data_IF_490953910067
#
_entry.id   IF_490953910067
#
_cell.length_a   1.000
_cell.length_b   1.000
_cell.length_c   1.000
_cell.angle_alpha   90.00
_cell.angle_beta   90.00
_cell.angle_gamma   90.00
#
_symmetry.space_group_name_H-M   'P 1'
#
loop_
_entity.id
_entity.type
_entity.pdbx_description
1 polymer ?
#
# COMPACT_ATOMS: atom_id res chain seq x y z
N UNK A 1 -28.70 25.78 18.88
CA UNK A 1 -27.60 25.43 19.60
C UNK A 1 -27.50 24.47 19.27
N UNK A 2 -25.97 24.35 18.21
CA UNK A 2 -25.26 22.71 17.87
C UNK A 2 -24.66 22.65 19.68
N UNK A 3 -24.88 21.45 19.90
CA UNK A 3 -24.10 20.90 21.02
C UNK A 3 -22.85 20.14 20.70
N UNK A 4 -21.96 20.58 21.24
CA UNK A 4 -20.66 19.37 20.86
C UNK A 4 -20.71 18.33 21.06
N UNK A 5 -20.20 17.46 19.28
CA UNK A 5 -20.17 15.87 19.21
C UNK A 5 -19.69 15.26 20.27
N UNK A 6 -20.28 14.44 20.17
CA UNK A 6 -20.12 13.20 21.47
C UNK A 6 -18.50 12.73 21.26
N UNK A 7 -18.10 12.43 22.41
CA UNK A 7 -16.45 11.95 22.53
C UNK A 7 -16.39 10.85 21.33
N UNK A 8 -16.92 10.11 21.27
CA UNK A 8 -17.35 8.79 20.17
C UNK A 8 -16.49 8.92 18.93
N UNK A 9 -17.33 10.18 18.54
CA UNK A 9 -16.95 10.63 16.90
C UNK A 9 -15.73 11.49 16.68
N UNK A 10 -15.46 12.26 17.62
CA UNK A 10 -13.91 12.55 17.75
C UNK A 10 -12.63 11.65 17.30
N UNK A 11 -13.65 10.34 18.60
CA UNK A 11 -12.04 9.22 18.58
C UNK A 11 -12.29 8.40 16.77
N UNK A 12 -13.11 8.38 16.52
CA UNK A 12 -13.65 7.78 15.38
C UNK A 12 -12.50 8.63 14.20
N UNK A 13 -12.86 9.78 14.54
CA UNK A 13 -12.22 10.62 13.25
C UNK A 13 -11.17 10.27 13.16
N UNK A 14 -10.06 10.28 14.32
CA UNK A 14 -8.76 10.80 14.62
C UNK A 14 -8.28 9.15 14.25
N UNK A 15 -8.78 8.30 14.52
CA UNK A 15 -8.90 6.63 14.43
C UNK A 15 -8.59 6.82 12.54
N UNK A 16 -9.69 6.83 12.03
CA UNK A 16 -9.98 6.78 10.52
C UNK A 16 -8.59 7.77 9.79
N UNK A 17 -8.24 8.87 10.61
CA UNK A 17 -7.02 9.51 9.65
C UNK A 17 -5.84 9.37 10.16
N UNK A 18 -5.49 8.68 11.36
CA UNK A 18 -4.45 7.89 10.94
C UNK A 18 -4.16 6.83 10.41
N UNK A 19 -5.39 6.37 10.04
CA UNK A 19 -5.26 5.20 9.08
C UNK A 19 -4.77 5.24 7.60
N UNK A 20 -5.80 6.03 7.21
CA UNK A 20 -5.62 7.02 5.63
C UNK A 20 -4.12 7.53 5.61
N UNK A 21 -3.77 8.43 6.48
CA UNK A 21 -2.44 9.00 6.86
C UNK A 21 -1.02 7.55 6.97
N UNK A 22 -1.45 6.59 7.60
CA UNK A 22 -0.25 5.74 7.54
C UNK A 22 -0.42 4.82 6.30
N UNK A 23 -1.70 4.56 5.27
CA UNK A 23 -1.63 3.62 4.34
C UNK A 23 -1.00 4.70 2.92
N UNK A 24 -1.62 5.84 3.10
CA UNK A 24 -0.91 6.95 1.97
C UNK A 24 0.87 7.26 2.17
N UNK A 25 1.35 6.95 3.48
CA UNK A 25 2.41 7.02 3.83
C UNK A 25 3.19 5.74 3.35
N UNK A 26 2.50 4.71 3.65
CA UNK A 26 3.15 3.29 2.91
C UNK A 26 3.45 3.68 1.84
N UNK A 27 2.03 3.73 1.05
CA UNK A 27 2.72 3.63 -0.11
C UNK A 27 3.72 5.08 -1.00
N UNK A 28 3.89 6.47 -0.38
CA UNK A 28 4.68 7.23 -0.66
C UNK A 28 5.84 6.62 -0.74
N UNK A 29 6.07 6.30 0.62
CA UNK A 29 7.43 5.66 1.12
C UNK A 29 7.76 4.39 -0.13
N UNK A 30 6.85 3.27 -0.45
CA UNK A 30 7.03 2.51 -1.01
C UNK A 30 7.57 3.18 -2.59
N UNK A 31 7.03 3.96 -3.37
CA UNK A 31 7.05 4.25 -4.98
C UNK A 31 8.55 5.51 -4.77
N UNK A 32 9.01 6.08 -3.68
CA UNK A 32 9.74 6.58 -3.04
C UNK A 32 11.07 6.25 -3.33
N UNK A 33 11.47 5.32 -2.38
CA UNK A 33 11.87 4.31 -2.43
C UNK A 33 12.47 3.73 -3.91
N UNK A 34 11.56 2.99 -4.32
CA UNK A 34 12.18 2.68 -5.55
C UNK A 34 12.60 3.62 -6.89
N UNK A 35 12.05 4.87 -6.70
CA UNK A 35 12.40 6.06 -7.42
C UNK A 35 14.15 6.32 -7.16
N UNK A 36 14.24 6.34 -5.98
CA UNK A 36 15.72 6.71 -5.32
C UNK A 36 16.07 5.53 -5.89
N UNK A 37 16.22 4.31 -5.83
CA UNK A 37 17.05 3.47 -6.64
C UNK A 37 16.53 2.57 -7.23
N UNK A 38 16.21 3.54 -9.02
CA UNK A 38 15.33 2.42 -10.02
C UNK A 38 16.38 1.39 -10.46
N UNK A 39 17.59 1.15 -10.39
CA UNK A 39 18.40 0.49 -10.88
C UNK A 39 18.35 -1.02 -9.56
N UNK A 40 18.38 -0.85 -8.83
CA UNK A 40 18.39 -1.70 -8.00
C UNK A 40 16.87 -2.11 -7.39
N UNK A 41 15.67 -1.75 -7.83
CA UNK A 41 14.41 -2.21 -7.95
C UNK A 41 14.84 -2.77 -9.19
N UNK A 42 14.85 -2.48 -10.39
CA UNK A 42 15.05 -3.10 -11.97
C UNK A 42 15.83 -4.78 -11.48
N UNK A 43 17.14 -4.56 -11.22
CA UNK A 43 18.02 -5.94 -10.85
C UNK A 43 16.99 -6.82 -9.77
N UNK A 44 16.20 -6.49 -8.85
CA UNK A 44 15.50 -6.93 -7.86
C UNK A 44 14.08 -7.96 -8.46
N UNK A 45 13.64 -7.00 -9.63
CA UNK A 45 12.26 -7.31 -10.41
C UNK A 45 12.69 -8.25 -11.60
N UNK A 46 14.38 -8.39 -12.02
CA UNK A 46 14.90 -8.97 -12.81
C UNK A 46 15.13 -10.42 -12.53
N UNK A 47 15.49 -10.40 -10.89
CA UNK A 47 16.43 -11.69 -10.42
C UNK A 47 14.62 -12.69 -10.06
N UNK A 48 13.37 -11.84 -9.64
CA UNK A 48 12.54 -12.66 -9.62
C UNK A 48 12.01 -13.44 -10.67
N UNK A 49 12.49 -12.96 -12.15
CA UNK A 49 11.91 -14.08 -13.57
C UNK A 49 10.43 -14.25 -14.26
N UNK A 50 9.33 -13.10 -13.76
CA UNK A 50 8.56 -13.05 -13.74
C UNK A 50 7.90 -12.71 -14.54
N UNK A 51 8.19 -11.20 -15.11
CA UNK A 51 7.80 -10.51 -16.00
C UNK A 51 8.42 -10.31 -17.11
N UNK A 52 9.95 -10.89 -17.14
CA UNK A 52 10.51 -10.77 -18.91
C UNK A 52 10.95 -9.68 -19.21
N UNK A 53 10.63 -9.44 -20.58
CA UNK A 53 10.25 -8.47 -21.27
C UNK A 53 9.68 -7.22 -20.45
N UNK A 54 8.83 -7.25 -19.82
CA UNK A 54 8.11 -6.71 -18.80
C UNK A 54 8.74 -5.29 -18.40
N UNK A 55 10.27 -5.90 -17.72
CA UNK A 55 10.51 -5.31 -16.36
C UNK A 55 10.86 -3.96 -16.75
N UNK A 56 11.38 -3.38 -18.20
CA UNK A 56 11.71 -2.18 -18.26
C UNK A 56 10.12 -1.21 -17.94
N UNK A 57 9.49 -1.43 -18.89
CA UNK A 57 8.08 -0.54 -18.36
C UNK A 57 7.49 -0.61 -17.25
N UNK A 58 7.42 -1.74 -16.62
CA UNK A 58 6.93 -2.09 -14.49
C UNK A 58 7.94 -1.14 -14.30
N UNK A 59 8.89 -1.29 -14.43
CA UNK A 59 10.56 -0.37 -13.41
C UNK A 59 9.78 0.94 -13.34
N UNK A 60 9.33 1.33 -14.12
CA UNK A 60 8.90 3.08 -13.93
C UNK A 60 7.65 3.42 -13.62
N UNK A 61 6.87 2.33 -14.06
CA UNK A 61 5.11 2.33 -13.78
C UNK A 61 4.77 2.10 -12.14
N UNK A 62 5.61 0.91 -11.61
CA UNK A 62 4.94 0.71 -10.38
C UNK A 62 5.18 1.81 -9.58
N UNK A 63 6.39 2.21 -9.22
CA UNK A 63 6.60 3.46 -8.22
C UNK A 63 5.79 4.57 -8.48
N UNK A 64 5.65 4.95 -9.63
CA UNK A 64 4.77 5.76 -9.91
C UNK A 64 3.64 5.92 -9.82
N UNK A 65 2.80 4.41 -10.08
CA UNK A 65 1.02 4.24 -9.54
C UNK A 65 1.03 4.52 -8.22
N UNK A 66 2.39 3.66 -7.16
CA UNK A 66 2.49 3.88 -5.78
C UNK A 66 2.49 5.03 -5.45
N UNK A 67 3.24 6.08 -6.11
CA UNK A 67 2.99 7.02 -5.41
C UNK A 67 1.74 8.46 -5.86
N UNK A 68 1.29 8.06 -6.78
CA UNK A 68 0.00 8.27 -7.07
C UNK A 68 -1.00 7.73 -6.65
N UNK A 69 -0.86 6.75 -6.26
CA UNK A 69 -2.10 6.04 -4.97
C UNK A 69 -2.02 6.42 -3.94
N UNK A 70 -0.94 6.86 -3.38
CA UNK A 70 -0.47 7.20 -1.74
C UNK A 70 -1.05 8.45 -1.88
N UNK A 71 -0.73 9.37 -3.27
CA UNK A 71 -1.07 10.88 -2.84
C UNK A 71 -3.15 11.14 -3.48
N UNK A 72 -3.34 10.12 -3.69
CA UNK A 72 -4.72 9.75 -4.05
C UNK A 72 -5.86 9.30 -2.67
N UNK A 73 -4.95 8.39 -2.10
CA UNK A 73 -5.36 8.20 -0.70
C UNK A 73 -5.34 9.72 0.39
N UNK A 74 -4.80 10.26 0.54
CA UNK A 74 -4.81 11.33 1.29
C UNK A 74 -5.79 12.29 0.68
N UNK A 75 -5.86 13.32 -0.19
CA UNK A 75 -6.20 13.78 -1.62
C UNK A 75 -8.30 13.80 -1.18
N UNK A 76 -8.36 11.92 -1.91
CA UNK A 76 -10.21 11.67 -1.89
C UNK A 76 -10.35 11.30 -1.03
N UNK A 77 -9.90 11.01 0.85
CA UNK A 77 -9.91 10.59 2.11
C UNK A 77 -10.98 12.23 2.70
N UNK A 78 -11.42 12.88 2.29
CA UNK A 78 -12.32 14.22 2.20
C UNK A 78 -13.80 13.73 2.14
N UNK A 79 -13.90 12.48 1.06
CA UNK A 79 -15.00 12.75 0.26
C UNK A 79 -15.30 10.94 0.67
N UNK A 80 -16.54 10.53 1.25
CA UNK A 80 -16.90 9.48 1.58
C UNK A 80 -16.54 8.00 0.41
N UNK A 81 -17.41 8.27 -0.62
CA UNK A 81 -17.37 7.63 -1.78
C UNK A 81 -16.49 7.74 -2.32
N UNK A 82 -15.41 8.77 -2.96
CA UNK A 82 -14.26 8.56 -3.50
C UNK A 82 -13.19 8.02 -3.00
N UNK A 83 -13.31 8.02 -1.05
CA UNK A 83 -12.33 7.24 -0.77
C UNK A 83 -12.21 6.06 -0.34
N UNK A 84 -13.83 5.84 -0.44
CA UNK A 84 -13.77 3.85 -0.19
C UNK A 84 -13.01 3.65 -1.86
N UNK A 85 -13.67 3.94 -3.25
CA UNK A 85 -13.02 3.96 -3.97
C UNK A 85 -11.34 3.24 -3.81
N UNK A 86 -10.89 4.28 -3.75
CA UNK A 86 -9.10 4.68 -3.36
C UNK A 86 -8.94 3.71 -2.60
N UNK A 87 -9.68 3.30 -1.13
CA UNK A 87 -9.26 2.45 -0.71
C UNK A 87 -9.15 1.23 -1.18
N UNK A 88 -10.14 0.68 -2.01
CA UNK A 88 -10.52 -0.62 -2.43
C UNK A 88 -9.81 -1.09 -3.55
N UNK A 89 -9.14 0.17 -4.55
CA UNK A 89 -7.79 -0.06 -5.31
C UNK A 89 -7.01 -0.05 -5.27
N UNK A 90 -6.82 0.39 -4.04
CA UNK A 90 -5.04 0.37 -2.87
C UNK A 90 -5.47 -0.99 -2.60
N UNK A 91 -6.00 -1.68 -2.23
CA UNK A 91 -6.39 -2.84 -1.72
C UNK A 91 -6.18 -4.32 -2.76
N UNK A 92 -6.55 -3.69 -3.93
CA UNK A 92 -6.27 -4.23 -4.99
C UNK A 92 -4.96 -4.57 -5.93
N UNK A 93 -4.55 -3.29 -5.46
CA UNK A 93 -3.04 -3.53 -5.71
C UNK A 93 -2.48 -4.58 -4.82
N UNK A 94 -2.36 -4.43 -3.59
CA UNK A 94 -1.51 -5.31 -2.41
C UNK A 94 -2.15 -6.72 -2.50
N UNK A 95 -3.52 -7.17 -2.98
CA UNK A 95 -3.77 -8.60 -3.45
C UNK A 95 -2.73 -8.85 -4.59
N UNK A 96 -2.96 -7.70 -5.85
CA UNK A 96 -1.74 -8.29 -7.11
C UNK A 96 -0.47 -8.42 -7.05
N UNK A 97 0.23 -7.42 -6.60
CA UNK A 97 1.61 -7.76 -5.48
C UNK A 97 1.71 -8.72 -4.69
N UNK A 98 0.71 -9.55 -4.04
CA UNK A 98 0.81 -10.78 -2.89
C UNK A 98 0.49 -12.17 -4.03
N UNK A 99 -0.09 -11.93 -4.75
CA UNK A 99 -0.51 -13.05 -6.29
C UNK A 99 0.85 -12.89 -7.13
N UNK A 100 1.55 -11.61 -7.23
CA UNK A 100 2.98 -11.80 -7.60
C UNK A 100 3.68 -12.41 -7.10
N UNK A 101 4.50 -11.62 -5.83
CA UNK A 101 4.91 -12.60 -5.06
C UNK A 101 4.88 -14.04 -4.79
N UNK A 102 3.48 -14.44 -4.47
CA UNK A 102 3.40 -16.26 -4.64
C UNK A 102 4.09 -17.06 -6.50
N UNK A 103 4.03 -16.03 -7.31
CA UNK A 103 4.62 -16.81 -8.48
C UNK A 103 6.41 -16.93 -8.42
N UNK A 104 6.71 -15.94 -7.29
CA UNK A 104 8.26 -15.54 -6.92
C UNK A 104 9.17 -16.81 -6.45
N UNK A 105 9.88 -17.90 -6.87
CA UNK A 105 10.61 -18.84 -5.87
C UNK A 105 10.89 -18.15 -4.16
N UNK A 106 10.81 -19.07 -3.56
CA UNK A 106 11.03 -18.63 -2.30
C UNK A 106 12.24 -18.19 -1.72
N UNK A 107 13.38 -18.72 -2.71
CA UNK A 107 14.64 -18.42 -2.10
C UNK A 107 15.13 -16.98 -3.31
N UNK A 108 14.40 -16.93 -4.52
CA UNK A 108 14.56 -15.85 -4.35
C UNK A 108 14.30 -14.28 -3.80
N UNK A 109 13.15 -14.52 -3.17
CA UNK A 109 12.47 -13.83 -2.47
C UNK A 109 13.76 -13.65 -1.31
N UNK A 110 14.15 -15.00 -0.80
CA UNK A 110 15.23 -14.31 0.41
C UNK A 110 16.82 -13.44 0.11
N UNK A 111 16.74 -14.10 -1.19
CA UNK A 111 18.05 -13.47 -1.57
C UNK A 111 17.85 -11.61 -2.20
N UNK A 112 16.89 -11.75 -2.81
CA UNK A 112 16.67 -10.05 -3.84
C UNK A 112 15.70 -9.41 -2.85
N UNK A 113 14.83 -10.09 -2.32
CA UNK A 113 14.23 -9.46 -1.51
C UNK A 113 12.55 -9.24 -2.55
N UNK A 114 11.61 -8.71 -1.77
CA UNK A 114 10.06 -8.65 -2.60
C UNK A 114 10.47 -7.42 -3.48
N UNK A 115 11.27 -6.68 -3.36
CA UNK A 115 10.73 -5.25 -3.65
C UNK A 115 10.53 -3.83 -3.38
N UNK A 116 9.33 -4.77 -2.44
CA UNK A 116 7.95 -3.62 -1.59
C UNK A 116 8.85 -2.40 -1.04
N UNK A 117 10.64 -2.15 -0.54
CA UNK A 117 10.70 -1.01 0.24
C UNK A 117 12.00 -0.81 -0.66
N UNK A 118 12.63 -0.56 -1.58
CA UNK A 118 13.24 -0.54 -2.21
C UNK A 118 15.00 -1.00 -2.17
N UNK A 119 15.61 -0.32 -2.16
CA UNK A 119 17.43 -0.81 -1.36
C UNK A 119 17.50 -0.46 -0.02
N UNK A 120 16.43 -0.26 0.53
CA UNK A 120 16.75 -0.49 2.02
C UNK A 120 16.25 -1.89 2.41
N UNK A 121 17.53 -2.34 3.40
CA UNK A 121 18.09 -3.83 3.88
C UNK A 121 16.70 -3.59 4.85
N UNK A 122 16.16 -5.00 4.53
CA UNK A 122 15.25 -5.62 5.72
C UNK A 122 15.07 -6.08 6.70
N UNK A 123 14.44 -6.39 7.48
CA UNK A 123 14.89 -6.79 9.21
C UNK A 123 14.78 -8.40 8.67
N UNK A 124 14.28 -9.00 7.69
CA UNK A 124 13.77 -10.31 7.01
C UNK A 124 13.47 -10.16 5.74
N UNK A 125 13.93 -11.00 4.74
CA UNK A 125 14.14 -11.17 3.41
C UNK A 125 12.87 -12.65 3.70
N UNK A 126 12.55 -12.79 4.97
CA UNK A 126 11.89 -14.25 4.58
C UNK A 126 10.45 -14.63 4.15
N UNK A 127 9.64 -14.88 3.31
CA UNK A 127 8.97 -14.99 2.56
C UNK A 127 7.62 -14.83 3.36
N UNK A 128 7.66 -15.52 4.55
CA UNK A 128 6.66 -15.44 5.42
C UNK A 128 6.45 -14.22 6.24
N UNK A 129 7.09 -13.30 6.08
CA UNK A 129 7.23 -11.73 6.39
C UNK A 129 6.70 -11.03 5.49
N UNK A 130 6.93 -11.44 3.96
CA UNK A 130 6.13 -10.41 3.53
C UNK A 130 4.85 -10.92 3.40
N UNK A 131 4.02 -12.27 3.11
CA UNK A 131 2.91 -11.97 3.35
C UNK A 131 1.74 -11.80 4.38
N UNK A 132 2.78 -11.70 6.05
CA UNK A 132 2.58 -11.22 6.66
C UNK A 132 2.24 -9.53 6.84
N UNK A 133 3.10 -8.82 5.81
CA UNK A 133 3.43 -7.62 5.64
C UNK A 133 1.93 -7.27 4.93
N UNK A 134 1.48 -8.07 4.16
CA UNK A 134 0.63 -7.84 3.03
C UNK A 134 -0.25 -7.96 3.53
N UNK A 135 -1.21 -9.09 4.11
CA UNK A 135 -2.00 -9.44 4.97
C UNK A 135 -2.41 -7.91 6.10
N UNK A 136 -1.60 -7.62 6.89
CA UNK A 136 -1.46 -6.53 7.82
C UNK A 136 -1.67 -5.04 7.26
N UNK A 137 -1.22 -4.96 6.17
CA UNK A 137 -2.11 -4.12 4.96
C UNK A 137 -3.14 -4.10 5.05
N UNK A 138 -3.56 -5.34 4.11
CA UNK A 138 -5.08 -5.55 4.01
C UNK A 138 -6.31 -5.35 5.12
N UNK A 139 -5.86 -5.64 6.20
CA UNK A 139 -6.70 -5.38 7.28
C UNK A 139 -6.81 -4.48 7.54
N UNK A 140 -5.91 -2.85 7.09
CA UNK A 140 -5.52 -1.92 7.51
C UNK A 140 -6.75 -0.87 6.22
N UNK A 141 -6.87 -1.88 5.09
CA UNK A 141 -7.73 -1.13 4.93
C UNK A 141 -9.15 -1.27 4.61
N UNK A 142 -9.13 -2.91 5.00
CA UNK A 142 -10.35 -2.94 5.23
C UNK A 142 -11.50 -2.20 6.66
N UNK A 143 -10.39 -1.99 7.43
CA UNK A 143 -10.68 -1.25 8.86
C UNK A 143 -10.82 -0.10 8.36
N UNK A 144 -10.35 1.06 7.37
CA UNK A 144 -10.51 2.56 6.96
C UNK A 144 -10.95 2.55 5.87
N UNK A 145 -11.89 1.43 5.34
CA UNK A 145 -13.10 1.49 4.24
C UNK A 145 -13.84 1.30 5.20
N UNK A 146 -14.12 0.21 6.53
CA UNK A 146 -15.46 0.08 6.96
C UNK A 146 -15.68 1.75 7.50
N UNK A 147 -14.30 2.32 8.84
CA UNK A 147 -14.49 3.12 8.78
C UNK A 147 -15.13 4.74 8.05
N UNK A 148 -14.80 4.69 7.08
CA UNK A 148 -15.30 5.55 5.80
C UNK A 148 -16.90 5.65 5.74
N UNK A 149 -17.29 4.12 5.74
CA UNK A 149 -18.67 3.73 5.13
C UNK A 149 -19.57 4.59 6.81
N UNK A 150 -19.50 3.58 7.76
CA UNK A 150 -19.79 4.33 8.60
C UNK A 150 -20.17 5.18 8.96
N UNK A 151 -18.75 6.42 8.34
CA UNK A 151 -19.12 7.79 8.61
C UNK A 151 -19.93 8.50 7.74
N UNK A 152 -19.91 8.08 6.27
CA UNK A 152 -20.92 8.43 4.78
C UNK A 152 -22.71 8.17 5.65
N UNK A 153 -22.85 7.18 6.51
CA UNK A 153 -24.16 6.84 6.76
C UNK A 153 -24.58 7.64 7.68
N UNK A 154 -23.71 8.66 8.41
CA UNK A 154 -24.08 9.14 9.64
C UNK A 154 -24.42 11.32 9.21
N UNK A 155 -24.29 11.13 7.93
CA UNK A 155 -24.43 12.55 7.55
C UNK A 155 -25.61 12.50 6.80
#
# INVERSE_FOLDING_TARGET
MSGAPPRRAIVARVARDSLVLLLAGVWVWSGVGKWIDLDAFRETVRAHGVLGDWVGPFVWLIPSAEIMLGVAVIVLATRARPAVITLSASALVVIGLTAYVALVPSEVIAQAGCGCRGAIPSITNEPVAVYAQNAALLIIHAIAAGAMRYAGRAG
#
